data_IF_938896803767
#
_entry.id   IF_938896803767
#
_cell.length_a   1.000
_cell.length_b   1.000
_cell.length_c   1.000
_cell.angle_alpha   90.00
_cell.angle_beta   90.00
_cell.angle_gamma   90.00
#
_symmetry.space_group_name_H-M   'P 1'
#
loop_
_entity.id
_entity.type
_entity.pdbx_description
1 polymer ?
#
# COMPACT_ATOMS: atom_id res chain seq x y z
N UNK A 1 38.66 -18.59 -9.76
CA UNK A 1 39.98 -18.95 -11.01
C UNK A 1 39.18 -20.71 -10.78
N UNK A 2 38.53 -20.80 -12.53
CA UNK A 2 39.10 -20.63 -13.59
C UNK A 2 39.04 -21.83 -14.63
N UNK A 3 38.11 -21.58 -15.77
CA UNK A 3 38.31 -23.03 -16.44
C UNK A 3 39.29 -22.88 -18.23
N UNK A 4 39.14 -23.67 -18.55
CA UNK A 4 39.86 -24.32 -19.46
C UNK A 4 39.16 -25.53 -20.18
N UNK A 5 39.38 -25.32 -21.66
CA UNK A 5 39.42 -24.65 -22.73
C UNK A 5 38.66 -24.81 -23.81
N UNK A 6 38.57 -23.77 -24.93
CA UNK A 6 37.85 -24.64 -26.50
C UNK A 6 38.49 -24.74 -26.81
N UNK A 7 38.53 -25.85 -28.33
CA UNK A 7 38.76 -25.85 -29.73
C UNK A 7 38.67 -25.60 -31.03
N UNK A 8 39.68 -24.81 -31.64
CA UNK A 8 38.35 -23.86 -33.07
C UNK A 8 39.13 -25.20 -34.36
N UNK A 9 38.66 -24.92 -35.49
CA UNK A 9 39.20 -25.35 -36.82
C UNK A 9 38.60 -24.95 -37.57
N UNK A 10 38.63 -23.85 -38.36
CA UNK A 10 39.91 -23.81 -39.91
C UNK A 10 39.25 -24.18 -40.96
N UNK A 11 38.73 -22.91 -41.82
CA UNK A 11 38.59 -23.13 -43.42
C UNK A 11 40.24 -23.63 -44.24
N UNK A 12 40.18 -23.81 -45.67
CA UNK A 12 39.31 -23.57 -46.46
C UNK A 12 39.34 -24.61 -47.48
N UNK A 13 39.53 -24.39 -48.82
CA UNK A 13 39.42 -23.68 -50.30
C UNK A 13 38.63 -23.45 -51.24
N UNK A 14 39.11 -22.84 -52.10
CA UNK A 14 38.89 -22.70 -53.55
C UNK A 14 38.08 -22.90 -54.63
N UNK A 15 37.08 -22.18 -55.23
CA UNK A 15 37.01 -22.09 -56.52
C UNK A 15 37.72 -21.83 -57.58
N UNK A 16 37.30 -22.17 -59.15
CA UNK A 16 36.85 -21.10 -59.77
C UNK A 16 36.33 -21.60 -61.21
N UNK A 17 35.72 -20.97 -62.20
CA UNK A 17 35.67 -20.95 -63.53
C UNK A 17 34.05 -21.84 -63.91
N UNK A 18 33.54 -21.59 -64.83
CA UNK A 18 32.97 -20.51 -66.33
C UNK A 18 32.86 -21.36 -67.61
N UNK A 19 31.38 -21.65 -67.55
CA UNK A 19 31.28 -21.22 -69.20
C UNK A 19 29.60 -21.52 -69.70
N UNK A 20 29.23 -20.37 -70.24
CA UNK A 20 27.76 -20.43 -70.87
C UNK A 20 27.53 -21.10 -72.24
N UNK A 21 26.86 -20.97 -73.18
CA UNK A 21 25.93 -20.13 -73.03
C UNK A 21 24.58 -21.26 -74.27
N UNK A 22 23.59 -19.89 -73.92
CA UNK A 22 22.44 -20.17 -75.34
C UNK A 22 21.53 -21.09 -75.52
N UNK A 23 19.74 -20.64 -75.87
CA UNK A 23 19.30 -19.27 -75.66
C UNK A 23 17.75 -19.89 -76.13
N UNK A 24 16.73 -19.03 -76.18
CA UNK A 24 15.51 -18.42 -77.11
C UNK A 24 14.61 -18.11 -75.96
N UNK A 25 13.46 -17.50 -76.59
CA UNK A 25 13.42 -16.16 -77.49
C UNK A 25 12.92 -15.29 -76.93
N UNK A 26 13.42 -13.52 -76.76
CA UNK A 26 13.00 -12.04 -77.44
C UNK A 26 11.58 -12.15 -77.99
N UNK A 27 10.86 -10.75 -76.72
CA UNK A 27 9.87 -10.28 -78.00
C UNK A 27 10.35 -8.80 -77.62
N UNK A 28 9.97 -8.73 -78.90
CA UNK A 28 10.31 -7.23 -79.92
C UNK A 28 10.20 -5.87 -79.83
N UNK A 29 11.21 -4.98 -80.26
CA UNK A 29 11.51 -3.46 -80.11
C UNK A 29 10.65 -3.09 -79.67
N UNK A 30 10.57 -1.49 -79.30
CA UNK A 30 12.07 -0.47 -79.11
C UNK A 30 11.62 1.09 -78.91
N UNK A 31 11.94 1.71 -78.52
CA UNK A 31 13.61 2.40 -78.37
C UNK A 31 13.91 3.00 -77.29
N UNK A 32 15.19 2.72 -76.63
CA UNK A 32 16.04 3.85 -75.23
C UNK A 32 16.06 5.49 -76.04
N UNK A 33 16.03 6.27 -74.70
CA UNK A 33 17.29 7.00 -74.55
C UNK A 33 17.38 7.06 -72.94
N UNK A 34 18.40 6.88 -72.74
CA UNK A 34 19.27 7.10 -71.08
C UNK A 34 20.01 8.30 -70.80
N UNK A 35 20.26 8.86 -69.69
CA UNK A 35 21.77 9.60 -68.80
C UNK A 35 21.40 9.03 -67.46
N UNK A 36 22.69 9.30 -67.08
CA UNK A 36 23.04 9.34 -65.60
C UNK A 36 22.79 10.39 -64.80
N UNK A 37 23.17 10.46 -63.24
CA UNK A 37 24.09 10.40 -62.65
C UNK A 37 23.38 10.91 -61.26
N UNK A 38 24.11 9.83 -60.28
CA UNK A 38 24.70 10.43 -58.81
C UNK A 38 23.63 11.01 -58.08
N UNK A 39 23.27 11.34 -56.78
CA UNK A 39 24.04 10.32 -55.46
C UNK A 39 23.48 10.65 -54.22
N UNK A 40 23.09 9.73 -53.04
CA UNK A 40 22.97 9.75 -52.14
C UNK A 40 21.44 10.16 -51.56
N UNK A 41 20.67 10.03 -50.33
CA UNK A 41 21.53 9.34 -49.02
C UNK A 41 20.52 8.76 -48.24
N UNK A 42 20.71 8.06 -47.01
CA UNK A 42 20.13 7.22 -45.99
C UNK A 42 18.80 8.18 -45.30
N UNK A 43 17.84 7.64 -44.88
CA UNK A 43 16.42 8.14 -44.85
C UNK A 43 15.98 6.99 -44.42
N UNK A 44 15.94 6.12 -43.24
CA UNK A 44 15.10 5.11 -42.79
C UNK A 44 14.32 6.26 -42.03
N UNK A 45 12.99 6.35 -41.92
CA UNK A 45 12.00 6.95 -41.26
C UNK A 45 12.19 6.06 -40.07
N UNK A 46 12.82 6.45 -38.89
CA UNK A 46 12.83 5.85 -37.44
C UNK A 46 11.45 5.94 -36.98
N UNK A 47 10.88 5.30 -36.43
CA UNK A 47 9.35 5.12 -36.10
C UNK A 47 9.75 5.62 -34.39
N UNK A 48 9.48 7.32 -34.27
CA UNK A 48 9.68 8.37 -33.23
C UNK A 48 8.76 7.35 -31.94
N UNK A 49 8.93 6.45 -31.54
CA UNK A 49 8.66 5.93 -30.11
C UNK A 49 7.88 6.92 -29.83
N UNK A 50 6.55 7.82 -29.18
CA UNK A 50 6.49 8.87 -28.79
C UNK A 50 6.34 8.22 -27.02
N UNK A 51 6.84 8.13 -26.00
CA UNK A 51 6.67 8.13 -25.19
C UNK A 51 5.84 8.20 -23.86
N UNK A 52 5.11 9.03 -24.16
CA UNK A 52 3.89 9.78 -23.67
C UNK A 52 2.86 8.91 -23.52
N UNK A 53 3.09 7.89 -22.46
CA UNK A 53 2.30 7.34 -21.28
C UNK A 53 0.26 7.09 -22.33
N UNK A 54 0.08 5.79 -22.15
CA UNK A 54 -1.51 5.06 -21.16
C UNK A 54 -0.85 3.68 -20.75
N UNK A 55 -0.43 3.29 -19.48
CA UNK A 55 -0.53 2.27 -18.85
C UNK A 55 0.21 1.37 -19.70
N UNK A 56 0.79 0.59 -20.32
CA UNK A 56 1.95 0.04 -20.90
C UNK A 56 0.59 -1.37 -21.40
N UNK A 57 -0.43 -0.91 -21.33
CA UNK A 57 -1.17 -1.91 -21.94
C UNK A 57 -2.07 -1.62 -23.40
N UNK A 58 -1.59 -0.82 -23.78
CA UNK A 58 -2.12 -0.41 -25.03
C UNK A 58 -1.86 -1.09 -26.46
N UNK A 59 -1.24 -2.54 -25.71
CA UNK A 59 -0.74 -3.41 -26.83
C UNK A 59 -1.68 -4.47 -26.71
N UNK A 60 -2.55 -4.70 -25.81
CA UNK A 60 -3.46 -5.37 -25.31
C UNK A 60 -5.39 -5.40 -26.08
N UNK A 61 -5.96 -5.99 -26.69
CA UNK A 61 -6.94 -5.87 -26.94
C UNK A 61 -7.96 -5.32 -25.85
N UNK A 62 -8.58 -4.10 -25.64
CA UNK A 62 -9.47 -3.57 -24.43
C UNK A 62 -10.53 -4.70 -24.12
N UNK A 63 -10.88 -5.52 -24.73
CA UNK A 63 -11.81 -6.80 -23.53
C UNK A 63 -11.42 -7.63 -22.92
N UNK A 64 -9.55 -7.46 -22.87
CA UNK A 64 -8.80 -8.35 -22.06
C UNK A 64 -8.10 -7.84 -20.84
N UNK A 65 -7.98 -6.32 -20.59
CA UNK A 65 -7.53 -5.58 -20.13
C UNK A 65 -8.62 -5.52 -18.45
N UNK A 66 -8.00 -6.02 -17.47
CA UNK A 66 -9.13 -5.84 -16.39
C UNK A 66 -8.09 -4.59 -15.53
N UNK A 67 -8.83 -4.03 -14.75
CA UNK A 67 -8.31 -2.83 -13.82
C UNK A 67 -8.38 -3.09 -12.57
N UNK A 68 -8.32 -4.60 -12.23
CA UNK A 68 -8.62 -4.68 -10.77
C UNK A 68 -8.39 -6.09 -10.59
N UNK A 69 -7.88 -6.75 -9.72
CA UNK A 69 -7.88 -7.71 -9.12
C UNK A 69 -8.88 -7.89 -8.19
N UNK A 70 -8.99 -8.91 -7.20
CA UNK A 70 -8.98 -9.62 -6.04
C UNK A 70 -7.73 -10.29 -5.38
N UNK A 71 -8.27 -10.64 -3.93
CA UNK A 71 -7.03 -11.63 -2.96
C UNK A 71 -7.89 -12.94 -2.20
N UNK A 72 -9.34 -12.94 -3.10
CA UNK A 72 -9.94 -14.30 -2.90
C UNK A 72 -8.66 -15.95 -3.21
N UNK A 73 -8.61 -16.49 -2.41
CA UNK A 73 -8.02 -17.45 -2.55
C UNK A 73 -8.04 -18.88 -3.26
N UNK A 74 -8.02 -18.88 -4.67
CA UNK A 74 -8.78 -19.67 -5.51
C UNK A 74 -8.33 -21.15 -5.89
N UNK A 75 -8.86 -22.00 -5.20
CA UNK A 75 -8.62 -23.38 -5.27
C UNK A 75 -7.95 -24.15 -7.05
N UNK A 76 -6.65 -24.72 -6.81
CA UNK A 76 -6.21 -24.97 -8.02
C UNK A 76 -7.03 -25.90 -8.88
N UNK A 77 -8.24 -26.43 -8.68
CA UNK A 77 -8.76 -27.80 -9.15
C UNK A 77 -9.98 -27.08 -8.99
N UNK A 78 -10.76 -26.11 -8.23
CA UNK A 78 -12.13 -25.75 -8.58
C UNK A 78 -12.07 -24.26 -8.46
N UNK A 79 -12.49 -23.68 -9.46
CA UNK A 79 -12.58 -22.28 -10.16
C UNK A 79 -14.13 -21.69 -9.74
N UNK A 80 -15.06 -22.83 -9.24
CA UNK A 80 -16.07 -22.36 -8.60
C UNK A 80 -16.08 -22.71 -6.97
N UNK A 81 -15.26 -22.91 -6.28
CA UNK A 81 -15.50 -23.27 -4.80
C UNK A 81 -15.76 -21.57 -4.16
N UNK A 82 -15.24 -20.92 -4.52
CA UNK A 82 -14.99 -19.47 -4.12
C UNK A 82 -16.62 -18.65 -5.02
N UNK A 83 -17.11 -19.51 -4.59
CA UNK A 83 -18.90 -18.10 -4.36
C UNK A 83 -19.41 -17.36 -3.40
N UNK A 84 -18.66 -16.53 -3.72
CA UNK A 84 -18.94 -15.15 -2.39
C UNK A 84 -18.88 -15.63 -1.23
N UNK A 85 -18.16 -15.03 -0.48
CA UNK A 85 -18.61 -14.45 1.24
C UNK A 85 -19.80 -13.94 1.56
N UNK A 86 -21.26 -14.55 2.15
CA UNK A 86 -22.29 -14.20 1.67
C UNK A 86 -22.53 -12.77 2.80
N UNK A 87 -22.05 -12.40 3.27
CA UNK A 87 -21.87 -10.98 3.75
C UNK A 87 -22.10 -10.29 2.55
N UNK A 88 -23.66 -10.17 2.00
CA UNK A 88 -24.11 -9.08 1.12
C UNK A 88 -23.84 -7.46 1.05
N UNK A 89 -23.46 -7.14 2.23
CA UNK A 89 -23.38 -5.79 2.64
C UNK A 89 -21.96 -4.54 2.21
N UNK A 90 -21.38 -5.05 2.49
CA UNK A 90 -20.40 -4.82 2.91
C UNK A 90 -18.44 -5.44 2.81
N UNK A 91 -18.03 -5.40 1.71
CA UNK A 91 -16.31 -6.03 2.43
C UNK A 91 -15.68 -5.36 2.65
N UNK A 92 -14.78 -6.19 3.64
CA UNK A 92 -13.34 -5.15 4.47
C UNK A 92 -12.44 -6.12 4.31
N UNK A 93 -11.43 -5.77 4.69
CA UNK A 93 -10.20 -6.53 5.05
C UNK A 93 -9.47 -5.91 5.62
N UNK A 94 -9.00 -6.51 6.79
CA UNK A 94 -7.88 -6.25 8.13
C UNK A 94 -6.58 -6.84 7.62
N UNK A 95 -5.43 -5.63 7.41
CA UNK A 95 -4.09 -5.84 7.47
C UNK A 95 -3.22 -5.46 8.58
N UNK A 96 -2.67 -6.29 8.84
CA UNK A 96 -1.67 -6.08 10.28
C UNK A 96 -0.27 -6.37 10.21
N UNK A 97 0.80 -5.28 10.69
CA UNK A 97 1.85 -5.62 10.83
C UNK A 97 1.99 -6.48 12.24
N UNK A 98 2.18 -8.09 12.06
CA UNK A 98 2.35 -8.90 12.95
C UNK A 98 3.54 -9.94 13.33
N UNK A 99 4.13 -9.98 14.46
CA UNK A 99 4.84 -10.94 15.13
C UNK A 99 4.74 -11.95 16.04
N UNK A 100 5.33 -13.03 16.33
CA UNK A 100 4.56 -14.20 16.72
C UNK A 100 4.33 -13.97 18.49
N UNK A 101 4.89 -13.29 19.01
CA UNK A 101 4.77 -12.23 20.23
C UNK A 101 3.89 -12.03 20.44
N UNK A 102 3.08 -11.36 20.04
CA UNK A 102 1.48 -10.66 19.73
C UNK A 102 0.28 -11.88 19.49
N UNK A 103 0.53 -13.36 19.09
CA UNK A 103 0.15 -13.84 18.53
C UNK A 103 -1.40 -14.30 19.23
N UNK A 104 -1.23 -14.30 20.35
CA UNK A 104 -2.51 -13.88 21.13
C UNK A 104 -3.66 -12.91 20.92
N UNK A 105 -2.98 -11.96 20.62
CA UNK A 105 -4.04 -10.35 20.59
C UNK A 105 -4.23 -10.78 19.45
N UNK A 106 -3.41 -11.62 18.46
CA UNK A 106 -3.93 -10.70 17.03
C UNK A 106 -5.09 -12.21 16.68
N UNK A 107 -5.00 -13.52 17.31
CA UNK A 107 -5.59 -14.31 17.29
C UNK A 107 -7.72 -14.18 17.60
N UNK A 108 -7.78 -13.24 18.84
CA UNK A 108 -8.85 -12.93 18.99
C UNK A 108 -9.62 -11.60 18.09
N UNK A 109 -8.36 -10.56 17.33
CA UNK A 109 -8.94 -9.95 16.54
C UNK A 109 -9.23 -10.17 15.03
N UNK A 110 -8.45 -11.31 14.72
CA UNK A 110 -8.84 -11.75 13.76
C UNK A 110 -10.06 -12.95 13.31
N UNK A 111 -10.54 -13.95 14.50
CA UNK A 111 -11.69 -13.87 14.32
C UNK A 111 -12.42 -13.08 14.89
N UNK A 112 -12.91 -11.95 15.29
CA UNK A 112 -14.43 -11.10 15.05
C UNK A 112 -14.06 -10.71 13.90
N UNK A 113 -13.06 -10.41 12.84
CA UNK A 113 -13.42 -9.80 11.46
C UNK A 113 -13.61 -11.64 10.38
N UNK A 114 -13.22 -12.50 11.04
CA UNK A 114 -13.33 -13.50 9.86
C UNK A 114 -14.77 -14.61 10.33
N UNK A 115 -15.57 -13.95 11.46
CA UNK A 115 -16.51 -14.05 12.19
C UNK A 115 -17.69 -13.42 11.09
N UNK A 116 -17.42 -12.01 10.91
CA UNK A 116 -18.13 -11.40 9.93
C UNK A 116 -17.96 -11.86 8.43
N UNK A 117 -16.64 -12.82 7.88
CA UNK A 117 -16.88 -12.83 6.58
C UNK A 117 -15.39 -12.12 5.94
N UNK A 118 -15.13 -11.24 6.52
CA UNK A 118 -14.48 -10.03 6.09
C UNK A 118 -12.49 -11.07 6.23
N UNK A 119 -11.82 -10.67 4.87
CA UNK A 119 -10.61 -10.74 4.93
C UNK A 119 -9.36 -10.61 5.83
N UNK A 120 -8.92 -10.99 6.37
CA UNK A 120 -7.67 -11.07 7.37
C UNK A 120 -6.31 -10.80 6.26
N UNK A 121 -5.38 -10.21 6.55
CA UNK A 121 -3.93 -10.07 5.91
C UNK A 121 -2.73 -10.14 7.12
N UNK A 122 -1.88 -10.72 7.29
CA UNK A 122 -0.70 -10.56 8.37
C UNK A 122 0.55 -10.28 7.49
N UNK A 123 0.93 -8.80 8.04
CA UNK A 123 2.45 -8.86 7.57
C UNK A 123 3.09 -8.99 8.39
N UNK A 124 4.23 -10.21 8.23
CA UNK A 124 4.93 -11.09 9.11
C UNK A 124 6.31 -9.92 8.71
N UNK A 125 6.87 -9.22 10.22
CA UNK A 125 8.24 -8.71 10.44
C UNK A 125 9.21 -9.24 10.71
N UNK A 126 8.67 -10.32 11.14
CA UNK A 126 9.55 -11.22 12.43
C UNK A 126 10.14 -12.36 11.55
N UNK A 127 9.45 -12.66 10.48
CA UNK A 127 9.39 -13.64 9.29
C UNK A 127 9.48 -14.81 10.27
N UNK A 128 8.19 -15.42 11.03
CA UNK A 128 8.12 -16.49 11.69
C UNK A 128 6.40 -16.60 11.38
N UNK A 129 6.24 -17.22 9.93
CA UNK A 129 4.88 -17.50 9.46
C UNK A 129 4.38 -19.31 10.49
N UNK A 130 5.27 -19.95 10.40
CA UNK A 130 5.29 -21.59 10.89
C UNK A 130 4.70 -21.15 12.48
N UNK A 131 4.98 -20.34 13.02
CA UNK A 131 4.34 -21.00 14.50
C UNK A 131 2.65 -20.33 14.78
N UNK A 132 2.35 -19.30 13.30
CA UNK A 132 0.65 -19.35 13.00
C UNK A 132 -0.18 -20.41 12.66
N UNK A 133 0.83 -21.52 12.46
CA UNK A 133 -0.06 -22.82 11.73
C UNK A 133 -0.79 -23.44 13.19
N UNK A 134 -0.51 -23.01 14.16
CA UNK A 134 -1.40 -23.26 15.45
C UNK A 134 -2.65 -23.03 15.55
N UNK A 135 -2.98 -22.00 15.08
CA UNK A 135 -4.24 -21.37 14.70
C UNK A 135 -5.12 -21.81 13.41
N UNK A 136 -6.04 -22.25 14.22
CA UNK A 136 -7.25 -22.91 13.56
C UNK A 136 -7.65 -22.28 12.24
N UNK A 137 -7.65 -20.80 11.94
CA UNK A 137 -8.20 -19.93 11.12
C UNK A 137 -6.64 -19.46 10.04
N UNK A 138 -5.77 -19.90 10.56
CA UNK A 138 -4.21 -19.73 9.66
C UNK A 138 -4.50 -19.28 8.20
N UNK A 139 -5.16 -21.07 7.95
CA UNK A 139 -4.81 -20.75 6.59
C UNK A 139 -5.99 -20.06 5.78
N UNK A 140 -7.13 -19.53 6.21
CA UNK A 140 -7.77 -18.38 5.56
C UNK A 140 -7.10 -17.37 5.18
N UNK A 141 -6.61 -17.16 6.34
CA UNK A 141 -5.61 -15.35 6.14
C UNK A 141 -4.56 -15.60 4.70
N UNK A 142 -4.21 -14.05 4.70
CA UNK A 142 -3.05 -14.02 3.66
C UNK A 142 -1.62 -13.77 4.50
N UNK A 143 -0.85 -14.43 4.26
CA UNK A 143 0.69 -14.40 5.35
C UNK A 143 1.72 -13.71 3.97
N UNK A 144 1.87 -12.86 4.26
CA UNK A 144 2.85 -11.93 3.74
C UNK A 144 4.19 -11.57 4.43
N UNK A 145 5.44 -12.35 4.09
CA UNK A 145 6.86 -11.91 4.52
C UNK A 145 8.05 -11.09 4.42
N UNK A 146 8.18 -10.37 5.01
CA UNK A 146 9.25 -9.43 4.66
C UNK A 146 9.79 -9.24 5.91
N UNK A 147 11.00 -9.86 6.47
CA UNK A 147 11.20 -9.17 7.78
C UNK A 147 12.09 -7.65 8.12
N UNK A 148 11.72 -7.52 9.03
CA UNK A 148 11.90 -5.93 9.81
C UNK A 148 12.05 -4.73 8.73
N UNK A 149 10.30 -5.05 8.28
CA UNK A 149 10.14 -4.01 7.29
C UNK A 149 8.19 -3.51 8.35
N UNK A 150 8.12 -2.19 8.23
CA UNK A 150 7.20 -2.04 8.59
C UNK A 150 6.11 -1.80 8.04
N UNK A 151 5.01 -1.66 8.70
CA UNK A 151 3.29 -1.57 8.58
C UNK A 151 3.33 -0.81 7.30
N UNK A 152 3.78 0.25 7.23
CA UNK A 152 3.57 1.03 5.91
C UNK A 152 4.21 0.77 4.31
N UNK A 153 5.70 -0.06 4.73
CA UNK A 153 6.45 -0.62 3.70
C UNK A 153 5.73 -1.77 3.13
N UNK A 154 5.03 -2.58 3.84
CA UNK A 154 4.19 -3.68 3.09
C UNK A 154 2.76 -2.70 2.52
N UNK A 155 1.98 -1.91 3.25
CA UNK A 155 0.73 -1.31 2.82
C UNK A 155 0.95 -0.82 1.17
N UNK A 156 1.98 0.18 1.28
CA UNK A 156 2.41 0.39 0.53
C UNK A 156 2.94 -0.87 -0.96
N UNK A 157 3.10 -1.57 -0.93
CA UNK A 157 3.52 -2.73 -1.89
C UNK A 157 2.80 -3.73 -2.35
N UNK A 158 1.34 -4.51 -1.19
CA UNK A 158 0.90 -5.29 -1.20
C UNK A 158 -0.65 -4.62 -1.47
N UNK A 159 -0.88 -3.39 -0.97
CA UNK A 159 -1.91 -2.79 -1.02
C UNK A 159 -2.52 -1.95 -1.76
N UNK A 160 -2.17 -2.16 -3.53
CA UNK A 160 -2.20 -1.53 -4.64
C UNK A 160 -3.33 -1.33 -4.62
N UNK A 161 -4.20 0.23 -5.01
CA UNK A 161 -5.64 0.12 -5.02
C UNK A 161 -6.43 -0.29 -6.18
N UNK A 162 -5.78 -0.89 -6.85
CA UNK A 162 -6.58 -1.67 -8.21
C UNK A 162 -6.51 -3.39 -7.41
N UNK A 163 -5.43 -3.70 -6.42
CA UNK A 163 -5.48 -5.29 -5.82
C UNK A 163 -6.64 -5.06 -4.70
N UNK A 164 -6.84 -4.33 -4.37
CA UNK A 164 -8.13 -4.19 -3.13
C UNK A 164 -9.55 -3.20 -3.68
N UNK A 165 -9.33 -3.16 -4.61
CA UNK A 165 -10.77 -2.67 -5.38
C UNK A 165 -11.81 -3.10 -5.18
N UNK A 166 -12.01 -4.20 -4.66
CA UNK A 166 -12.90 -5.21 -4.07
C UNK A 166 -13.27 -4.90 -2.96
N UNK A 167 -12.47 -4.35 -1.82
CA UNK A 167 -12.74 -3.76 -0.53
C UNK A 167 -13.62 -2.43 -0.40
N UNK A 168 -14.64 -2.59 0.67
CA UNK A 168 -15.26 -0.99 0.72
C UNK A 168 -14.09 -0.28 1.99
N UNK A 169 -13.77 -1.51 2.67
CA UNK A 169 -13.25 -0.44 4.12
C UNK A 169 -12.01 -1.54 3.95
N UNK A 170 -10.92 -0.86 4.46
CA UNK A 170 -9.19 -1.21 4.53
C UNK A 170 -9.52 -1.13 6.22
N UNK A 171 -9.09 -1.63 7.09
CA UNK A 171 -8.47 -1.76 8.45
C UNK A 171 -6.72 -2.00 8.17
N UNK A 172 -6.31 -1.10 8.47
CA UNK A 172 -4.59 -1.16 8.81
C UNK A 172 -3.92 -1.02 9.92
N UNK A 173 -4.15 -2.05 10.60
CA UNK A 173 -4.10 -2.06 12.13
C UNK A 173 -2.31 -2.30 12.77
N UNK A 174 -1.99 -1.55 14.06
CA UNK A 174 -1.03 -2.42 14.79
C UNK A 174 -1.48 -3.17 15.66
N UNK A 175 -0.66 -4.82 16.29
CA UNK A 175 -0.79 -5.91 16.33
C UNK A 175 -1.15 -5.89 18.12
N UNK A 176 -1.24 -4.62 19.06
CA UNK A 176 -1.39 -4.18 20.50
C UNK A 176 -2.68 -3.78 21.00
N UNK A 177 -3.63 -3.46 19.91
CA UNK A 177 -4.82 -3.18 20.12
C UNK A 177 -5.74 -4.71 21.15
N UNK A 178 -6.28 -4.07 21.94
CA UNK A 178 -7.25 -4.96 22.56
C UNK A 178 -8.82 -4.52 22.08
N UNK A 179 -9.44 -5.61 21.65
CA UNK A 179 -10.69 -5.75 21.02
C UNK A 179 -11.86 -5.82 21.25
N UNK A 180 -12.20 -6.00 22.60
CA UNK A 180 -13.07 -6.76 23.34
C UNK A 180 -14.15 -6.15 23.28
N UNK A 181 -14.11 -4.77 23.40
CA UNK A 181 -15.46 -4.24 22.72
C UNK A 181 -15.45 -3.31 21.70
N UNK A 182 -15.08 -3.73 20.46
CA UNK A 182 -15.15 -3.95 19.15
C UNK A 182 -15.79 -4.59 18.49
N UNK A 183 -16.63 -4.21 17.99
CA UNK A 183 -17.54 -5.27 16.58
C UNK A 183 -17.18 -4.29 15.31
N UNK A 184 -16.63 -5.44 14.25
CA UNK A 184 -15.71 -4.46 12.76
C UNK A 184 -17.45 -4.26 12.27
N UNK A 185 -18.09 -5.20 12.40
CA UNK A 185 -19.67 -4.55 11.00
C UNK A 185 -20.21 -3.54 11.77
N UNK A 186 -20.36 -3.40 13.27
CA UNK A 186 -20.92 -2.51 13.74
C UNK A 186 -20.51 -0.81 13.81
N UNK A 187 -19.06 -0.93 13.24
CA UNK A 187 -18.11 -0.07 12.96
C UNK A 187 -18.25 0.26 11.79
N UNK A 188 -18.20 -0.59 10.36
CA UNK A 188 -18.79 -0.02 9.48
C UNK A 188 -19.76 0.00 9.26
N UNK A 189 -21.20 -0.07 9.88
CA UNK A 189 -22.24 0.18 9.73
C UNK A 189 -22.24 1.73 10.71
N UNK A 190 -21.52 2.35 11.44
CA UNK A 190 -21.36 3.70 12.07
C UNK A 190 -20.60 4.49 10.43
N UNK A 191 -19.44 3.81 10.00
CA UNK A 191 -18.60 4.66 8.76
C UNK A 191 -19.45 5.47 7.93
N UNK A 192 -20.45 4.08 7.43
CA UNK A 192 -21.56 4.52 6.60
C UNK A 192 -22.88 5.34 6.82
N UNK A 193 -23.20 4.95 7.99
CA UNK A 193 -24.00 6.17 8.74
C UNK A 193 -23.81 7.52 8.85
N UNK A 194 -22.45 7.93 9.50
CA UNK A 194 -21.99 9.05 9.50
C UNK A 194 -21.29 9.72 8.64
N UNK A 195 -21.29 8.76 7.33
CA UNK A 195 -20.69 9.56 6.24
C UNK A 195 -19.09 9.97 5.86
N UNK A 196 -18.26 8.74 7.15
CA UNK A 196 -16.80 8.85 7.35
C UNK A 196 -16.39 7.84 6.38
N UNK A 197 -15.41 8.86 5.51
CA UNK A 197 -13.96 8.04 4.86
C UNK A 197 -12.55 7.39 5.49
N UNK A 198 -12.27 7.87 6.53
CA UNK A 198 -10.99 7.81 7.70
C UNK A 198 -11.55 7.78 8.57
N UNK A 199 -11.24 6.62 9.10
CA UNK A 199 -11.62 6.72 11.26
C UNK A 199 -10.45 5.90 11.51
N UNK A 200 -10.94 5.88 12.89
CA UNK A 200 -10.14 5.06 14.26
C UNK A 200 -11.37 4.44 14.90
N UNK A 201 -10.84 3.61 15.49
CA UNK A 201 -11.95 3.09 16.87
C UNK A 201 -10.92 4.18 17.96
N UNK A 202 -12.03 4.56 18.92
CA UNK A 202 -11.57 5.21 20.56
C UNK A 202 -10.93 4.19 21.01
N UNK A 203 -9.82 5.23 21.64
CA UNK A 203 -8.91 4.69 23.02
C UNK A 203 -9.74 4.68 24.19
N UNK A 204 -9.87 3.60 24.99
CA UNK A 204 -9.96 3.78 26.45
C UNK A 204 -9.59 4.57 27.04
N UNK A 205 -9.69 5.27 28.02
CA UNK A 205 -9.02 6.21 28.99
C UNK A 205 -8.53 5.84 30.17
N UNK A 206 -8.86 5.08 30.25
CA UNK A 206 -9.02 3.77 31.65
C UNK A 206 -8.34 2.50 31.72
N UNK A 207 -7.79 2.22 30.49
CA UNK A 207 -7.31 0.66 30.23
C UNK A 207 -6.13 0.75 29.41
N UNK A 208 -6.24 2.02 28.33
CA UNK A 208 -5.13 2.33 27.40
C UNK A 208 -3.70 2.55 28.30
N UNK A 209 -2.28 2.02 28.15
CA UNK A 209 -1.43 2.02 28.44
C UNK A 209 -0.49 3.44 27.94
N UNK A 210 -0.84 3.60 26.49
CA UNK A 210 0.11 4.98 25.82
C UNK A 210 -0.89 5.55 25.09
N UNK A 211 -1.39 6.88 25.12
CA UNK A 211 -2.24 7.45 24.87
C UNK A 211 -1.47 8.51 24.36
N UNK A 212 -1.01 9.19 23.34
CA UNK A 212 -0.47 10.30 22.20
C UNK A 212 -1.19 11.54 21.90
N UNK A 213 -2.38 11.42 21.65
CA UNK A 213 -3.11 12.60 20.89
C UNK A 213 -4.76 12.59 21.90
N UNK A 214 -4.49 13.81 22.37
CA UNK A 214 -6.41 14.13 23.35
C UNK A 214 -8.05 13.55 21.97
N UNK A 215 -7.75 13.33 20.98
CA UNK A 215 -8.72 12.99 20.02
C UNK A 215 -8.53 11.77 19.80
N UNK A 216 -8.00 10.63 20.35
CA UNK A 216 -8.17 9.51 20.07
C UNK A 216 -8.72 9.07 21.29
N UNK A 217 -9.24 9.57 22.82
CA UNK A 217 -9.45 9.41 23.63
C UNK A 217 -11.03 9.22 23.77
N UNK A 218 -11.78 7.92 23.91
CA UNK A 218 -13.30 7.82 23.86
C UNK A 218 -13.81 9.15 24.42
N UNK A 219 -14.88 9.45 24.00
CA UNK A 219 -15.97 10.13 24.56
C UNK A 219 -16.68 9.45 24.79
N UNK A 220 -17.24 9.28 25.92
CA UNK A 220 -18.44 8.30 26.59
C UNK A 220 -19.56 8.75 26.54
N UNK A 221 -20.12 10.14 25.77
CA UNK A 221 -21.14 10.03 26.00
C UNK A 221 -21.81 10.36 24.62
N UNK A 222 -20.54 10.04 23.50
CA UNK A 222 -21.02 10.66 21.86
C UNK A 222 -21.05 8.91 20.83
N UNK A 223 -21.41 8.73 19.69
CA UNK A 223 -21.40 7.95 18.89
C UNK A 223 -19.55 8.10 18.04
N UNK A 224 -19.85 9.19 17.60
CA UNK A 224 -18.63 9.93 17.33
C UNK A 224 -18.19 11.08 17.43
N UNK A 225 -16.96 11.21 17.39
CA UNK A 225 -16.29 13.09 17.57
C UNK A 225 -15.16 13.13 16.61
N UNK A 226 -15.25 13.91 15.84
CA UNK A 226 -14.67 14.79 14.70
C UNK A 226 -13.66 15.46 15.14
N UNK A 227 -13.65 15.96 16.34
CA UNK A 227 -12.83 17.26 16.89
C UNK A 227 -12.57 17.17 18.53
N UNK A 228 -11.60 17.74 19.23
CA UNK A 228 -11.83 17.97 20.67
C UNK A 228 -10.55 19.63 20.87
N UNK A 229 -11.34 20.34 22.12
CA UNK A 229 -10.87 21.56 23.08
C UNK A 229 -9.73 21.00 23.37
N UNK A 230 -8.62 21.32 23.67
CA UNK A 230 -7.68 21.29 24.80
C UNK A 230 -6.85 22.33 24.59
N UNK A 231 -6.91 23.65 26.33
CA UNK A 231 -6.02 24.56 26.91
C UNK A 231 -4.73 24.31 27.02
N UNK A 232 -4.05 23.58 26.90
CA UNK A 232 -2.61 22.62 27.07
C UNK A 232 -1.41 23.23 26.79
N UNK A 233 -0.55 23.94 27.33
CA UNK A 233 0.52 24.97 26.40
C UNK A 233 1.52 23.81 25.46
N UNK A 234 1.16 22.28 25.56
CA UNK A 234 1.57 22.00 24.31
C UNK A 234 1.01 21.40 23.24
N UNK A 235 -0.34 21.83 23.01
CA UNK A 235 -1.37 21.82 22.40
C UNK A 235 -2.78 22.68 22.15
N UNK A 236 -3.04 23.72 21.58
CA UNK A 236 -4.24 24.30 22.03
C UNK A 236 -5.11 24.31 20.77
N UNK A 237 -6.40 23.61 21.06
CA UNK A 237 -7.25 22.82 20.30
C UNK A 237 -8.84 24.25 20.39
N UNK A 238 -8.94 25.17 19.67
CA UNK A 238 -9.61 25.92 19.88
C UNK A 238 -10.71 25.86 18.57
N UNK A 239 -11.59 26.71 18.70
CA UNK A 239 -13.04 26.76 17.29
C UNK A 239 -12.28 27.08 16.16
N UNK A 240 -10.83 27.76 16.25
CA UNK A 240 -10.29 28.17 14.69
C UNK A 240 -9.45 26.91 14.36
N UNK A 241 -9.07 25.97 15.21
CA UNK A 241 -8.48 24.97 15.19
C UNK A 241 -8.77 23.75 13.91
N UNK A 242 -9.27 23.98 12.88
CA UNK A 242 -9.74 23.34 11.73
C UNK A 242 -8.66 22.20 11.03
N UNK A 243 -8.11 21.69 11.81
CA UNK A 243 -6.93 20.97 11.07
C UNK A 243 -6.28 19.77 12.45
N UNK A 244 -5.64 18.89 12.01
CA UNK A 244 -4.91 17.99 12.64
C UNK A 244 -4.14 18.55 13.75
N UNK A 245 -4.09 17.73 14.64
CA UNK A 245 -5.04 16.88 15.26
C UNK A 245 -6.03 17.39 16.78
N UNK A 246 -6.22 18.78 16.02
CA UNK A 246 -7.37 18.66 16.90
C UNK A 246 -8.67 18.97 15.98
N UNK A 247 -8.82 18.80 14.72
CA UNK A 247 -10.06 18.20 14.02
C UNK A 247 -9.80 17.21 12.89
N UNK A 248 -10.60 16.55 12.75
CA UNK A 248 -10.85 15.72 11.05
C UNK A 248 -9.33 14.90 11.00
N UNK A 249 -8.71 14.35 11.96
CA UNK A 249 -7.85 13.14 12.37
C UNK A 249 -7.59 12.19 12.80
N UNK A 250 -6.95 11.70 12.42
CA UNK A 250 -6.61 9.42 12.94
C UNK A 250 -5.19 9.53 13.58
N UNK A 251 -5.13 8.85 14.23
CA UNK A 251 -3.75 8.14 14.36
C UNK A 251 -3.26 6.86 13.53
N UNK A 252 -1.95 6.97 13.24
CA UNK A 252 -1.50 5.60 12.36
C UNK A 252 -1.29 4.18 12.51
N UNK A 253 -1.82 4.62 14.17
CA UNK A 253 -1.98 2.88 14.94
C UNK A 253 -3.00 2.21 14.36
N UNK A 254 -4.32 2.69 14.21
CA UNK A 254 -5.67 1.80 14.25
C UNK A 254 -6.61 2.64 12.77
N UNK A 255 -6.14 3.17 12.02
CA UNK A 255 -6.71 4.01 10.72
C UNK A 255 -7.52 2.48 9.76
N UNK A 256 -8.81 3.34 9.98
CA UNK A 256 -9.77 2.64 8.90
C UNK A 256 -9.95 3.91 7.63
N UNK A 257 -9.89 3.09 6.31
CA UNK A 257 -10.20 3.64 4.87
C UNK A 257 -11.31 3.23 4.30
N UNK A 258 -12.12 4.01 3.39
CA UNK A 258 -12.76 3.59 2.66
C UNK A 258 -11.91 3.53 1.18
N UNK A 259 -12.68 2.75 0.55
CA UNK A 259 -11.75 2.80 -0.76
C UNK A 259 -11.59 4.21 -1.63
N UNK A 260 -12.43 4.95 -1.12
CA UNK A 260 -11.92 6.12 -2.16
C UNK A 260 -10.68 6.97 -1.28
N UNK A 261 -10.62 6.93 -0.01
CA UNK A 261 -10.21 7.45 0.84
C UNK A 261 -8.40 6.64 0.46
N UNK A 262 -8.55 5.39 0.63
CA UNK A 262 -7.59 4.43 0.46
C UNK A 262 -6.85 4.73 -0.99
N UNK A 263 -7.39 4.94 -1.46
CA UNK A 263 -6.75 4.90 -3.28
C UNK A 263 -5.84 6.25 -3.26
N UNK A 264 -6.29 7.44 -2.75
CA UNK A 264 -5.45 8.26 -2.43
C UNK A 264 -4.62 8.55 -1.11
N UNK A 265 -4.87 7.36 -0.13
CA UNK A 265 -3.59 7.35 0.65
C UNK A 265 -2.27 6.77 0.30
N UNK A 266 -2.58 5.80 -0.62
CA UNK A 266 -1.36 4.30 -0.91
C UNK A 266 -0.61 5.79 -2.20
N UNK A 267 -1.49 6.39 -2.90
CA UNK A 267 -0.21 7.69 -3.68
C UNK A 267 0.48 8.71 -2.06
N UNK A 268 0.14 8.68 -1.16
CA UNK A 268 0.56 9.88 -0.28
C UNK A 268 1.78 9.17 0.17
N UNK A 269 1.73 7.41 0.53
CA UNK A 269 2.51 6.91 1.27
C UNK A 269 3.79 6.76 0.04
N UNK A 270 4.83 7.05 0.53
CA UNK A 270 6.09 7.33 0.05
C UNK A 270 7.23 5.78 -0.33
N UNK A 271 7.17 5.79 -1.72
CA UNK A 271 7.97 4.33 -1.66
C UNK A 271 9.15 4.49 -0.98
N UNK A 272 10.34 5.24 -0.60
CA UNK A 272 11.61 4.44 0.35
C UNK A 272 11.30 5.33 1.43
N UNK A 273 10.60 6.12 2.42
CA UNK A 273 10.02 6.47 3.59
C UNK A 273 9.33 5.09 3.80
N UNK A 274 9.66 4.62 5.28
CA UNK A 274 9.02 3.21 5.57
C UNK A 274 8.15 3.44 6.94
N UNK A 275 8.64 4.35 7.82
CA UNK A 275 8.24 4.27 9.04
C UNK A 275 6.71 4.97 9.28
N UNK A 276 6.48 5.89 8.35
CA UNK A 276 5.02 6.65 8.48
C UNK A 276 4.84 7.26 9.20
N UNK A 277 5.69 8.10 10.36
CA UNK A 277 5.21 8.72 11.04
C UNK A 277 4.96 10.05 10.51
N UNK A 278 4.05 10.63 10.60
CA UNK A 278 3.51 12.19 10.02
C UNK A 278 2.48 11.78 8.53
N UNK A 279 2.34 10.55 8.34
CA UNK A 279 1.03 10.27 7.22
C UNK A 279 -0.24 10.94 8.10
N UNK A 280 -0.38 10.45 8.83
CA UNK A 280 -2.10 10.74 10.03
C UNK A 280 -1.75 12.43 9.64
N UNK A 281 -0.84 13.22 10.05
CA UNK A 281 -1.34 14.62 9.72
C UNK A 281 -1.21 15.05 8.05
N UNK A 282 -1.75 14.14 7.52
CA UNK A 282 -1.85 14.21 5.66
C UNK A 282 -3.36 13.35 5.51
N UNK A 283 -3.05 12.63 6.03
CA UNK A 283 -4.74 11.62 6.12
C UNK A 283 -5.82 12.48 5.64
N UNK A 284 -6.19 13.64 6.08
CA UNK A 284 -7.24 13.93 5.82
C UNK A 284 -7.57 14.85 4.46
N UNK A 285 -6.29 14.72 4.24
CA UNK A 285 -6.55 15.21 2.05
C UNK A 285 -6.95 14.62 1.38
N UNK A 286 -7.01 13.25 1.89
CA UNK A 286 -7.31 12.06 1.00
C UNK A 286 -9.25 11.86 1.26
N UNK A 287 -9.48 12.07 2.15
CA UNK A 287 -11.53 12.56 2.41
C UNK A 287 -11.66 13.48 0.86
N UNK A 288 -13.01 12.45 0.41
CA UNK A 288 -14.16 13.10 -0.34
C UNK A 288 -14.70 14.55 0.36
N UNK A 289 -14.58 15.54 0.16
CA UNK A 289 -14.83 16.61 1.11
C UNK A 289 -14.28 17.45 2.27
N UNK A 290 -14.66 17.91 2.80
CA UNK A 290 -13.98 18.85 4.29
C UNK A 290 -13.89 16.62 5.53
N UNK A 291 -12.61 17.81 5.84
CA UNK A 291 -12.02 16.43 6.67
C UNK A 291 -12.41 16.52 8.38
N UNK A 292 -13.19 17.41 8.24
CA UNK A 292 -13.42 18.03 9.46
C UNK A 292 -15.35 17.10 9.83
N UNK A 293 -15.99 16.65 8.39
CA UNK A 293 -17.22 15.99 8.36
C UNK A 293 -16.28 14.75 7.87
N UNK A 294 -15.57 14.41 7.39
CA UNK A 294 -15.49 12.49 6.83
C UNK A 294 -14.73 11.86 7.27
N UNK A 295 -13.91 12.52 8.06
CA UNK A 295 -12.60 12.12 9.53
C UNK A 295 -12.83 12.11 10.68
N UNK A 296 -12.72 11.18 11.57
CA UNK A 296 -12.96 10.67 13.30
C UNK A 296 -12.94 9.35 13.52
N UNK A 297 -13.00 9.79 15.29
CA UNK A 297 -12.91 9.02 15.87
C UNK A 297 -14.05 8.02 16.73
N UNK A 298 -14.30 6.54 16.15
CA UNK A 298 -15.50 6.23 16.69
C UNK A 298 -15.91 5.77 18.10
N UNK A 299 -16.47 6.37 18.82
CA UNK A 299 -16.60 6.25 20.26
C UNK A 299 -17.53 4.99 20.87
N UNK A 300 -18.22 4.80 19.84
CA UNK A 300 -18.85 3.30 20.26
C UNK A 300 -18.39 2.41 19.92
N UNK A 301 -17.51 2.11 19.29
CA UNK A 301 -16.43 0.64 19.00
C UNK A 301 -15.07 1.14 19.68
N UNK A 302 -15.05 0.41 20.17
CA UNK A 302 -13.72 0.87 21.21
C UNK A 302 -12.56 -0.15 21.42
N UNK A 303 -11.13 0.46 21.57
CA UNK A 303 -10.07 -0.67 21.45
C UNK A 303 -9.49 -0.20 22.67
N UNK A 304 -8.32 -0.91 23.10
CA UNK A 304 -7.04 -0.82 24.30
C UNK A 304 -5.80 -0.92 23.41
N UNK A 305 -5.39 0.58 23.86
CA UNK A 305 -3.88 0.59 23.27
C UNK A 305 -3.16 -0.38 23.96
N UNK A 306 -2.08 -1.05 23.95
CA UNK A 306 -1.73 -2.30 25.28
C UNK A 306 0.38 -1.27 24.94
N UNK A 307 0.62 -0.72 24.50
CA UNK A 307 1.98 -0.37 23.92
C UNK A 307 3.14 -1.03 24.15
N UNK A 308 2.79 -2.11 23.06
CA UNK A 308 3.68 -3.33 23.03
C UNK A 308 4.42 -3.18 22.25
N UNK A 309 6.15 -2.78 22.26
CA UNK A 309 6.83 -2.32 21.32
C UNK A 309 7.20 -3.31 20.24
N UNK A 310 6.59 -3.77 19.29
CA UNK A 310 6.99 -4.57 18.04
C UNK A 310 8.22 -4.48 17.07
N UNK A 311 8.74 -3.76 16.82
CA UNK A 311 9.85 -2.98 16.28
C UNK A 311 10.88 -2.64 17.07
N UNK A 312 12.31 -3.68 17.45
CA UNK A 312 12.99 -2.67 18.33
C UNK A 312 12.98 -3.38 19.29
N UNK A 313 12.22 -4.36 19.86
CA UNK A 313 11.67 -4.90 21.22
C UNK A 313 13.09 -6.34 21.44
N UNK A 314 12.78 -6.53 22.68
CA UNK A 314 14.15 -7.59 22.86
C UNK A 314 13.73 -8.84 22.20
N UNK A 315 14.67 -9.18 20.92
CA UNK A 315 14.33 -10.56 20.15
C UNK A 315 15.05 -11.76 21.37
N UNK A 316 13.88 -13.10 21.92
CA UNK A 316 14.25 -13.65 22.32
C UNK A 316 15.66 -14.86 21.97
N UNK A 317 15.95 -13.73 20.76
CA UNK A 317 17.25 -14.60 19.91
C UNK A 317 18.72 -13.64 20.97
N UNK A 318 19.20 -13.87 21.72
CA UNK A 318 20.35 -13.84 22.36
C UNK A 318 20.71 -12.27 23.71
N UNK A 319 21.51 -12.69 24.56
CA UNK A 319 21.60 -12.08 25.69
C UNK A 319 22.30 -11.27 25.83
N UNK A 320 21.91 -10.03 25.08
CA UNK A 320 22.41 -8.63 24.86
C UNK A 320 21.60 -7.31 25.43
N UNK A 321 20.89 -7.05 26.35
CA UNK A 321 20.50 -6.23 27.17
C UNK A 321 20.99 -4.76 26.57
N UNK A 322 22.28 -4.67 26.41
CA UNK A 322 22.45 -3.33 25.96
C UNK A 322 22.75 -2.56 24.23
N UNK A 323 22.58 -4.32 23.89
CA UNK A 323 22.04 -3.96 22.10
C UNK A 323 20.72 -3.61 21.98
N UNK A 324 19.59 -3.60 22.61
CA UNK A 324 18.06 -3.69 22.54
C UNK A 324 17.81 -2.16 22.66
N UNK A 325 18.36 -1.60 23.32
CA UNK A 325 18.11 0.02 24.01
C UNK A 325 18.58 0.79 22.62
N UNK A 326 19.99 0.22 22.03
CA UNK A 326 20.64 1.18 21.08
C UNK A 326 19.69 0.72 19.44
N UNK A 327 19.45 -0.13 19.52
CA UNK A 327 18.21 -0.74 18.11
C UNK A 327 17.33 0.56 18.54
N UNK A 328 16.39 -0.08 19.38
CA UNK A 328 15.16 1.36 19.48
C UNK A 328 15.32 2.40 19.66
N UNK A 329 16.57 3.53 19.65
CA UNK A 329 16.89 4.68 19.55
C UNK A 329 17.36 4.96 18.65
N UNK A 330 18.19 3.88 17.58
CA UNK A 330 18.39 4.18 16.05
C UNK A 330 17.01 4.26 15.21
N UNK A 331 16.39 3.05 15.61
CA UNK A 331 15.14 3.27 14.85
C UNK A 331 13.86 4.27 15.40
N UNK A 332 14.13 4.82 16.66
CA UNK A 332 13.45 6.33 16.38
C UNK A 332 14.29 7.55 15.79
N UNK A 333 15.25 7.68 16.03
CA UNK A 333 15.80 8.23 15.00
C UNK A 333 15.92 8.50 14.04
N UNK A 334 15.67 7.21 13.03
CA UNK A 334 15.77 7.10 11.91
C UNK A 334 14.14 7.33 11.33
N UNK A 335 12.99 6.94 11.94
CA UNK A 335 11.98 7.77 12.21
C UNK A 335 11.80 9.20 12.05
N UNK A 336 12.41 9.37 12.92
CA UNK A 336 12.48 11.29 13.30
C UNK A 336 12.98 11.47 11.52
N UNK A 337 14.13 11.01 11.39
CA UNK A 337 14.74 11.57 9.86
C UNK A 337 14.03 11.66 8.62
N UNK A 338 12.75 10.10 8.88
CA UNK A 338 12.18 10.18 7.57
C UNK A 338 11.12 10.71 7.83
N UNK A 339 10.23 11.51 9.18
CA UNK A 339 9.60 12.29 9.26
C UNK A 339 9.83 13.95 8.37
N UNK A 340 11.17 14.01 8.93
CA UNK A 340 11.85 15.43 8.07
C UNK A 340 11.93 15.55 6.89
N UNK A 341 11.89 14.51 6.18
CA UNK A 341 12.05 14.54 4.73
C UNK A 341 10.55 14.22 3.97
N UNK A 342 9.69 13.64 4.66
CA UNK A 342 8.37 13.61 4.67
C UNK A 342 7.70 14.79 4.52
N UNK A 343 7.97 15.92 5.05
CA UNK A 343 7.63 17.17 5.26
C UNK A 343 8.59 18.27 4.25
N UNK A 344 9.19 18.17 4.43
CA UNK A 344 10.51 18.52 3.22
C UNK A 344 9.99 18.31 1.67
N UNK A 345 9.32 17.15 1.27
CA UNK A 345 8.96 16.52 0.15
C UNK A 345 7.33 17.56 0.30
N UNK A 346 6.31 17.51 1.11
CA UNK A 346 5.30 18.19 1.08
C UNK A 346 5.65 19.55 0.98
N UNK A 347 6.12 19.94 1.54
CA UNK A 347 6.49 21.67 1.70
C UNK A 347 7.01 22.04 0.44
N UNK A 348 7.77 21.16 -0.01
CA UNK A 348 8.43 21.27 -1.68
C UNK A 348 7.29 21.07 -2.39
N UNK A 349 6.75 20.38 -2.36
CA UNK A 349 5.46 19.90 -3.77
C UNK A 349 4.15 20.78 -3.55
N UNK A 350 3.91 21.32 -2.39
CA UNK A 350 3.31 22.74 -2.25
C UNK A 350 3.99 23.74 -2.63
N UNK A 351 4.88 24.01 -3.42
CA UNK A 351 5.48 25.37 -3.19
C UNK A 351 5.99 25.60 -4.88
N UNK A 352 5.67 23.90 -5.28
CA UNK A 352 6.66 23.75 -6.95
C UNK A 352 4.97 23.28 -7.74
N UNK A 353 4.31 23.71 -7.08
CA UNK A 353 2.84 22.64 -7.86
C UNK A 353 1.60 24.26 -7.64
N UNK A 354 1.85 25.04 -9.22
CA UNK A 354 1.14 26.42 -9.27
C UNK A 354 -0.12 25.91 -9.44
N UNK A 355 -0.50 25.07 -9.51
CA UNK A 355 -2.13 24.79 -10.11
C UNK A 355 -2.99 23.91 -8.69
N UNK A 356 -2.10 23.79 -8.21
CA UNK A 356 -2.73 23.14 -6.38
C UNK A 356 -3.08 24.51 -5.88
N UNK A 357 -4.27 24.18 -5.31
CA UNK A 357 -4.61 25.22 -3.49
C UNK A 357 -4.67 24.20 -2.91
N UNK A 358 -4.28 24.52 -1.72
CA UNK A 358 -5.00 23.73 -0.18
C UNK A 358 -6.43 23.83 -0.16
N UNK A 359 -7.32 22.92 -0.18
CA UNK A 359 -8.85 22.60 0.05
C UNK A 359 -9.23 23.38 1.05
N UNK A 360 -8.43 22.84 2.29
CA UNK A 360 -8.57 23.33 3.74
C UNK A 360 -8.00 25.05 4.33
N UNK A 361 -7.11 25.51 2.93
CA UNK A 361 -6.89 27.26 3.59
C UNK A 361 -8.15 28.00 3.06
N UNK A 362 -8.70 28.49 3.67
CA UNK A 362 -10.08 29.38 3.96
C UNK A 362 -10.15 30.46 4.53
#
# INVERSE_FOLDING_TARGET
AGPPPAAAATWPPSSPSSSSPRSRSSTTTSRATATQQRSGGKGAAAARWNWNRRTGAEGLPRGIVQTSSDMFLRPLWDPAANRANKNDRHKALLAMAVGISQMQNVDVMARKFLNESYTVMLFHYDGNVDGWRSLEWSDKAIHIVAPNQTKWWFAKRFLHPSVVAIYDFIFLWDEDLGVENFDPRRYIDIMVSEGLEITQPALDPDLSTDIHHRITIRNKMTKVHRRVYDNRSSMNCSDDSKGPPCTGWVEGMAPVFSRAAWKCVWHLIQNDLIHGWGLDMKLGYCAQGDRAEKVGVIDSEYVVHQGIPSLGGPSDTSKLPRRSLDLRTHIRRQSSAELEKFKERWEKAVREDDEWMDPFDA
#
